data_IF_006620991235
#
_entry.id   IF_006620991235
#
_cell.length_a   1.000
_cell.length_b   1.000
_cell.length_c   1.000
_cell.angle_alpha   90.00
_cell.angle_beta   90.00
_cell.angle_gamma   90.00
#
_symmetry.space_group_name_H-M   'P 1'
#
loop_
_entity.id
_entity.type
_entity.pdbx_description
1 polymer ?
#
# COMPACT_ATOMS: atom_id res chain seq x y z
N UNK A 1 -18.13 48.64 -59.42
CA UNK A 1 -16.93 49.13 -59.34
C UNK A 1 -16.34 48.53 -58.41
N UNK A 2 -15.57 47.47 -58.75
CA UNK A 2 -13.92 48.01 -58.65
C UNK A 2 -13.11 47.52 -56.72
N UNK A 3 -12.14 47.11 -56.90
CA UNK A 3 -10.97 46.86 -57.52
C UNK A 3 -9.93 46.14 -56.48
N UNK A 4 -9.44 45.21 -56.93
CA UNK A 4 -8.07 44.83 -56.13
C UNK A 4 -7.20 44.98 -54.64
N UNK A 5 -6.63 43.91 -54.14
CA UNK A 5 -5.14 43.74 -54.15
C UNK A 5 -5.10 42.85 -53.21
N UNK A 6 -3.93 42.32 -52.79
CA UNK A 6 -2.64 42.75 -53.54
C UNK A 6 -1.52 40.72 -52.98
N UNK A 7 -0.19 40.94 -53.93
CA UNK A 7 0.56 40.50 -54.12
C UNK A 7 1.47 40.17 -52.83
N UNK A 8 2.10 38.87 -52.71
CA UNK A 8 3.98 38.81 -52.23
C UNK A 8 3.84 37.41 -52.19
N UNK A 9 4.67 36.42 -52.68
CA UNK A 9 5.90 36.11 -52.45
C UNK A 9 6.44 35.22 -51.62
N UNK A 10 7.08 34.09 -52.01
CA UNK A 10 8.15 33.94 -52.92
C UNK A 10 8.83 32.65 -52.18
N UNK A 11 9.10 31.64 -52.92
CA UNK A 11 10.59 30.62 -52.74
C UNK A 11 10.81 29.36 -54.01
N UNK A 12 12.03 29.99 -54.71
CA UNK A 12 13.09 28.78 -55.12
C UNK A 12 13.04 27.72 -55.31
N UNK A 13 13.12 27.62 -56.46
CA UNK A 13 13.81 26.14 -57.25
C UNK A 13 14.83 25.47 -56.09
N UNK A 14 14.28 23.84 -56.71
CA UNK A 14 15.50 22.88 -57.37
C UNK A 14 16.15 22.25 -56.74
N UNK A 15 16.43 21.20 -56.38
CA UNK A 15 17.13 19.81 -57.37
C UNK A 15 16.58 18.46 -58.06
N UNK A 16 16.46 17.68 -59.16
CA UNK A 16 17.06 17.06 -60.22
C UNK A 16 17.51 15.83 -59.16
N UNK A 17 16.53 14.52 -59.94
CA UNK A 17 17.43 13.52 -60.69
C UNK A 17 15.80 12.19 -61.13
N UNK A 18 15.81 12.16 -62.40
CA UNK A 18 16.15 11.15 -63.66
C UNK A 18 15.18 9.79 -63.10
N UNK A 19 14.20 9.71 -63.63
CA UNK A 19 14.31 8.86 -64.80
C UNK A 19 12.97 8.55 -65.74
N UNK A 20 13.09 8.55 -66.81
CA UNK A 20 11.99 8.51 -68.10
C UNK A 20 12.58 7.33 -68.16
N UNK A 21 11.51 6.14 -69.27
CA UNK A 21 10.83 6.86 -70.50
C UNK A 21 9.21 6.24 -70.79
N UNK A 22 8.05 6.53 -71.19
CA UNK A 22 7.30 5.34 -71.63
C UNK A 22 6.77 6.99 -72.38
N UNK A 23 6.83 6.67 -73.71
CA UNK A 23 6.02 7.67 -75.25
C UNK A 23 4.41 7.20 -74.67
N UNK A 24 3.83 8.11 -74.76
CA UNK A 24 2.16 7.67 -75.57
C UNK A 24 1.88 9.31 -76.65
N UNK A 25 2.32 9.43 -77.57
CA UNK A 25 2.07 10.54 -78.44
C UNK A 25 0.48 10.84 -78.39
N UNK A 26 0.41 12.17 -78.50
CA UNK A 26 -0.98 12.55 -78.19
C UNK A 26 -1.68 12.13 -79.33
N UNK A 27 -2.85 11.28 -79.29
CA UNK A 27 -4.15 10.83 -80.15
C UNK A 27 -4.68 11.80 -80.66
N UNK A 28 -4.64 12.76 -80.96
CA UNK A 28 -6.04 14.13 -81.32
C UNK A 28 -7.22 13.45 -81.50
N UNK A 29 -7.63 13.31 -80.69
CA UNK A 29 -9.58 12.61 -81.01
C UNK A 29 -9.91 13.84 -80.38
N UNK A 30 -10.29 14.66 -81.51
CA UNK A 30 -11.93 15.93 -81.59
C UNK A 30 -12.82 14.44 -80.94
N UNK A 31 -13.34 14.62 -79.51
CA UNK A 31 -14.47 14.57 -79.49
C UNK A 31 -15.38 15.25 -78.58
N UNK A 32 -16.20 16.02 -79.36
CA UNK A 32 -17.29 17.10 -78.72
C UNK A 32 -17.97 16.13 -77.53
N UNK A 33 -17.04 16.29 -76.17
CA UNK A 33 -17.58 14.98 -75.13
C UNK A 33 -18.23 16.39 -73.93
N UNK A 34 -19.41 16.34 -74.28
CA UNK A 34 -20.56 17.44 -73.76
C UNK A 34 -19.94 17.18 -72.31
N UNK A 35 -20.68 18.39 -71.32
CA UNK A 35 -20.00 18.39 -70.12
C UNK A 35 -20.51 16.84 -68.91
N UNK A 36 -21.16 15.94 -69.60
CA UNK A 36 -21.39 14.54 -68.81
C UNK A 36 -20.26 13.94 -69.20
N UNK A 37 -18.72 13.92 -69.91
CA UNK A 37 -18.42 12.85 -70.34
C UNK A 37 -16.73 13.43 -68.77
N UNK A 38 -16.93 14.61 -69.23
CA UNK A 38 -16.14 15.40 -67.40
C UNK A 38 -16.30 15.24 -66.79
N UNK A 39 -17.70 15.05 -66.24
CA UNK A 39 -18.17 14.81 -65.04
C UNK A 39 -17.73 13.16 -64.46
N UNK A 40 -18.19 12.42 -65.71
CA UNK A 40 -17.90 11.24 -65.48
C UNK A 40 -16.63 10.52 -65.17
N UNK A 41 -15.52 10.90 -65.69
CA UNK A 41 -13.87 11.08 -65.94
C UNK A 41 -13.76 11.55 -64.04
N UNK A 42 -14.10 13.16 -64.21
CA UNK A 42 -13.76 13.03 -62.61
C UNK A 42 -14.59 12.37 -61.28
N UNK A 43 -15.54 11.85 -62.00
CA UNK A 43 -16.14 10.84 -60.78
C UNK A 43 -15.07 9.74 -60.50
N UNK A 44 -14.36 9.23 -61.99
CA UNK A 44 -14.08 7.67 -62.09
C UNK A 44 -12.55 8.26 -60.54
N UNK A 45 -12.07 9.26 -61.60
CA UNK A 45 -11.32 9.66 -60.72
C UNK A 45 -10.49 9.58 -59.36
N UNK A 46 -11.81 10.11 -58.73
CA UNK A 46 -12.25 10.56 -57.07
C UNK A 46 -12.54 9.06 -56.48
N UNK A 47 -13.07 8.23 -57.74
CA UNK A 47 -13.47 6.65 -56.73
C UNK A 47 -12.04 6.28 -56.66
N UNK A 48 -10.83 6.42 -57.83
CA UNK A 48 -9.84 5.57 -57.42
C UNK A 48 -8.92 6.34 -56.46
N UNK A 49 -9.09 7.73 -56.47
CA UNK A 49 -8.59 8.15 -55.23
C UNK A 49 -8.88 7.74 -53.63
N UNK A 50 -10.63 7.85 -53.68
CA UNK A 50 -11.48 7.13 -52.50
C UNK A 50 -10.48 5.65 -52.23
N UNK A 51 -10.73 4.96 -53.33
CA UNK A 51 -10.05 2.92 -53.20
C UNK A 51 -9.10 3.39 -52.77
N UNK A 52 -8.02 4.20 -53.45
CA UNK A 52 -6.47 3.75 -52.73
C UNK A 52 -6.34 4.12 -51.49
N UNK A 53 -7.54 5.35 -51.17
CA UNK A 53 -7.24 5.85 -49.26
C UNK A 53 -7.52 4.83 -48.87
N UNK A 54 -9.04 4.27 -49.02
CA UNK A 54 -9.24 2.91 -48.33
C UNK A 54 -8.51 1.86 -47.59
N UNK A 55 -7.72 1.33 -48.99
CA UNK A 55 -7.05 0.35 -49.23
C UNK A 55 -5.90 0.20 -47.87
N UNK A 56 -5.42 1.85 -48.44
CA UNK A 56 -3.97 2.00 -47.13
C UNK A 56 -4.33 2.61 -46.07
N UNK A 57 -5.63 2.43 -45.44
CA UNK A 57 -6.03 2.83 -44.68
C UNK A 57 -6.25 1.56 -43.36
N UNK A 58 -7.39 0.54 -44.34
CA UNK A 58 -7.27 -0.81 -43.89
C UNK A 58 -6.05 -1.65 -43.50
N UNK A 59 -4.85 -1.73 -44.74
CA UNK A 59 -3.78 -2.19 -44.22
C UNK A 59 -2.51 -1.32 -42.99
N UNK A 60 -3.23 -0.32 -42.79
CA UNK A 60 -2.72 0.52 -41.46
C UNK A 60 -3.25 -0.02 -40.44
N UNK A 61 -4.87 -0.29 -40.18
CA UNK A 61 -5.34 -0.71 -39.30
C UNK A 61 -5.27 -2.15 -39.16
N UNK A 62 -5.32 -2.99 -39.81
CA UNK A 62 -4.70 -4.20 -39.30
C UNK A 62 -2.93 -4.27 -39.22
N UNK A 63 -2.16 -3.62 -39.47
CA UNK A 63 -0.94 -3.45 -38.62
C UNK A 63 -1.13 -3.48 -37.58
N UNK A 64 -2.05 -2.28 -36.98
CA UNK A 64 -2.16 -2.15 -35.63
C UNK A 64 -2.56 -2.75 -34.75
N UNK A 65 -3.48 -3.44 -35.10
CA UNK A 65 -4.33 -4.17 -34.63
C UNK A 65 -3.40 -5.54 -34.41
N UNK A 66 -2.25 -6.03 -35.38
CA UNK A 66 -1.13 -6.91 -35.15
C UNK A 66 -0.17 -6.50 -33.91
N UNK A 67 0.06 -5.01 -33.93
CA UNK A 67 1.00 -4.11 -33.64
C UNK A 67 0.87 -4.68 -31.70
N UNK A 68 -0.81 -4.24 -31.62
CA UNK A 68 -1.30 -4.36 -30.47
C UNK A 68 -1.59 -5.73 -29.69
N UNK A 69 -1.93 -6.70 -30.11
CA UNK A 69 -1.86 -8.02 -29.91
C UNK A 69 -0.21 -8.68 -29.64
N UNK A 70 0.53 -8.19 -30.42
CA UNK A 70 2.09 -8.53 -29.99
C UNK A 70 2.66 -8.00 -29.14
N UNK A 71 2.11 -6.21 -28.60
CA UNK A 71 2.19 -5.67 -26.87
C UNK A 71 1.39 -6.67 -25.91
N UNK A 72 0.64 -7.01 -26.54
CA UNK A 72 -0.31 -7.46 -25.36
C UNK A 72 0.29 -8.51 -24.94
N UNK A 73 1.15 -9.46 -25.70
CA UNK A 73 1.81 -11.02 -25.54
C UNK A 73 2.78 -10.72 -24.93
N UNK A 74 3.45 -9.22 -25.13
CA UNK A 74 4.73 -8.92 -24.22
C UNK A 74 4.43 -9.07 -23.09
N UNK A 75 3.90 -8.28 -22.41
CA UNK A 75 3.11 -7.78 -21.67
C UNK A 75 2.78 -8.91 -20.74
N UNK A 76 2.13 -9.98 -21.23
CA UNK A 76 2.06 -11.47 -19.97
C UNK A 76 3.03 -12.14 -19.79
N UNK A 77 4.39 -11.75 -20.87
CA UNK A 77 5.61 -13.02 -20.80
C UNK A 77 6.07 -11.82 -19.41
N UNK A 78 5.91 -10.39 -19.76
CA UNK A 78 6.77 -9.63 -18.54
C UNK A 78 6.23 -10.18 -17.39
N UNK A 79 4.49 -9.75 -17.22
CA UNK A 79 3.55 -10.47 -15.95
C UNK A 79 4.64 -11.65 -15.43
N UNK A 80 4.58 -12.59 -15.89
CA UNK A 80 5.18 -13.77 -15.78
C UNK A 80 6.25 -13.96 -15.32
N UNK A 81 7.24 -13.08 -15.81
CA UNK A 81 8.18 -13.31 -14.91
C UNK A 81 8.48 -12.70 -14.07
N UNK A 82 8.06 -11.66 -13.57
CA UNK A 82 7.63 -10.92 -11.96
C UNK A 82 7.18 -11.77 -11.14
N UNK A 83 5.90 -12.47 -11.79
CA UNK A 83 5.58 -13.41 -11.02
C UNK A 83 6.45 -14.63 -10.30
N UNK A 84 7.19 -15.10 -11.53
CA UNK A 84 8.44 -16.15 -11.06
C UNK A 84 9.75 -15.55 -10.27
N UNK A 85 9.87 -14.07 -10.41
CA UNK A 85 10.88 -13.51 -9.79
C UNK A 85 10.47 -13.29 -8.18
N UNK A 86 9.40 -12.95 -7.76
CA UNK A 86 8.63 -12.51 -6.81
C UNK A 86 8.51 -14.44 -6.07
N UNK A 87 7.92 -15.44 -7.02
CA UNK A 87 8.50 -16.76 -5.79
C UNK A 87 9.86 -16.95 -5.48
N UNK A 88 10.51 -17.10 -6.57
CA UNK A 88 11.56 -17.31 -6.12
C UNK A 88 12.79 -16.61 -5.27
N UNK A 89 11.96 -15.37 -4.63
CA UNK A 89 12.69 -14.55 -3.97
C UNK A 89 11.75 -14.92 -2.32
N UNK A 90 10.87 -15.09 -2.46
CA UNK A 90 9.93 -15.82 -1.45
C UNK A 90 10.67 -17.02 -1.12
N UNK A 91 11.10 -18.20 -1.68
CA UNK A 91 11.44 -19.43 -1.63
C UNK A 91 12.87 -18.94 -0.47
N UNK A 92 13.49 -18.04 -1.39
CA UNK A 92 14.95 -17.61 -0.63
C UNK A 92 15.01 -16.86 1.02
N UNK A 93 14.29 -16.41 1.40
CA UNK A 93 13.51 -15.73 2.31
C UNK A 93 13.14 -16.87 3.48
N UNK A 94 12.66 -18.05 3.31
CA UNK A 94 12.07 -19.01 3.60
C UNK A 94 12.95 -20.15 3.89
N UNK A 95 14.12 -20.34 2.92
CA UNK A 95 15.35 -21.02 3.11
C UNK A 95 16.12 -20.21 4.09
N UNK A 96 16.35 -18.85 3.75
CA UNK A 96 17.25 -18.08 4.65
C UNK A 96 16.41 -18.32 6.81
N UNK A 97 15.49 -18.06 6.79
CA UNK A 97 14.58 -18.19 7.50
C UNK A 97 15.03 -19.42 8.33
N UNK A 98 14.69 -20.45 7.45
CA UNK A 98 15.21 -22.25 8.34
C UNK A 98 16.26 -22.30 8.51
N UNK A 99 17.29 -21.33 7.46
CA UNK A 99 18.92 -21.57 7.74
C UNK A 99 19.11 -21.23 9.25
N UNK A 100 18.44 -19.46 9.23
CA UNK A 100 18.75 -18.70 11.10
C UNK A 100 18.07 -20.12 12.10
N UNK A 101 17.02 -20.21 11.92
CA UNK A 101 16.88 -20.98 12.54
C UNK A 101 16.94 -22.46 13.09
N UNK A 102 17.79 -23.19 11.87
CA UNK A 102 18.96 -24.51 12.38
C UNK A 102 20.19 -23.95 13.18
N UNK A 103 20.57 -22.77 12.60
CA UNK A 103 21.74 -22.50 13.45
C UNK A 103 21.62 -21.85 14.78
N UNK A 104 20.35 -21.63 15.00
CA UNK A 104 19.85 -20.83 16.46
C UNK A 104 19.91 -22.84 17.19
N UNK A 105 19.18 -23.37 16.59
CA UNK A 105 19.04 -24.89 17.38
C UNK A 105 20.61 -25.54 17.66
N UNK A 106 21.47 -25.26 16.57
CA UNK A 106 22.60 -25.75 16.66
C UNK A 106 23.59 -25.01 17.87
N UNK A 107 23.28 -23.40 17.68
CA UNK A 107 23.56 -23.20 19.28
C UNK A 107 23.18 -23.50 20.61
N UNK A 108 22.05 -23.64 20.60
CA UNK A 108 21.50 -23.73 22.11
C UNK A 108 21.79 -25.48 22.17
N UNK A 109 21.90 -26.17 21.36
CA UNK A 109 22.73 -27.46 21.17
C UNK A 109 24.23 -28.05 21.88
N UNK A 110 24.63 -26.30 21.46
CA UNK A 110 26.26 -26.76 21.82
C UNK A 110 25.88 -26.23 23.61
N UNK A 111 25.63 -25.71 23.50
CA UNK A 111 24.69 -25.06 25.52
C UNK A 111 24.69 -25.77 26.26
N UNK A 112 23.71 -26.65 25.34
CA UNK A 112 23.26 -27.89 25.86
C UNK A 112 24.20 -29.20 26.51
N UNK A 113 25.84 -29.32 24.88
CA UNK A 113 26.31 -30.28 25.11
C UNK A 113 27.49 -29.58 26.34
N UNK A 114 28.05 -28.23 26.79
CA UNK A 114 29.13 -27.70 27.28
C UNK A 114 28.46 -27.84 28.94
N UNK A 115 26.98 -27.74 28.90
CA UNK A 115 26.25 -27.93 30.80
C UNK A 115 25.85 -29.04 31.05
N UNK A 116 25.96 -30.21 30.09
CA UNK A 116 26.10 -31.72 30.05
C UNK A 116 27.62 -31.83 30.62
N UNK A 117 28.58 -31.30 29.74
CA UNK A 117 29.82 -31.56 30.40
C UNK A 117 30.47 -31.42 31.94
N UNK A 118 29.94 -30.09 31.70
CA UNK A 118 29.78 -29.60 33.29
C UNK A 118 29.65 -30.43 34.42
N UNK A 119 28.03 -30.66 33.83
CA UNK A 119 27.07 -31.48 34.87
C UNK A 119 28.32 -32.93 35.09
N UNK A 120 28.85 -33.05 34.45
CA UNK A 120 29.66 -34.42 34.21
C UNK A 120 31.01 -34.28 34.92
N UNK A 121 32.15 -33.39 34.85
CA UNK A 121 33.02 -33.02 35.69
C UNK A 121 32.37 -32.92 36.94
N UNK A 122 31.27 -32.17 37.34
CA UNK A 122 30.93 -31.79 38.86
C UNK A 122 30.20 -33.49 39.19
N UNK A 123 29.91 -34.38 38.53
CA UNK A 123 29.99 -35.65 38.72
C UNK A 123 30.97 -36.73 39.25
N UNK A 124 31.99 -36.32 38.16
CA UNK A 124 32.99 -36.52 38.79
C UNK A 124 34.10 -36.52 39.98
N UNK A 125 34.15 -35.06 40.11
CA UNK A 125 34.43 -34.42 41.11
C UNK A 125 34.00 -35.04 42.43
N UNK A 126 32.43 -35.14 42.24
CA UNK A 126 31.77 -35.35 43.62
C UNK A 126 32.25 -37.06 44.43
N UNK A 127 32.91 -37.75 43.02
CA UNK A 127 33.08 -39.13 43.55
C UNK A 127 34.86 -39.01 43.56
N UNK A 128 35.34 -37.85 43.77
CA UNK A 128 36.86 -37.88 43.78
C UNK A 128 36.73 -37.49 45.54
N UNK A 129 36.01 -36.47 46.19
CA UNK A 129 35.79 -36.30 47.30
C UNK A 129 35.42 -37.21 48.11
N UNK A 130 34.64 -37.99 47.85
CA UNK A 130 34.07 -39.15 49.46
C UNK A 130 35.41 -40.12 49.21
N UNK A 131 36.01 -40.26 48.26
CA UNK A 131 38.04 -41.23 48.67
C UNK A 131 38.62 -40.90 49.29
N UNK A 132 38.62 -39.38 50.25
CA UNK A 132 39.87 -39.26 50.74
C UNK A 132 39.63 -38.62 52.20
N UNK A 133 38.42 -39.14 53.01
CA UNK A 133 38.10 -39.06 54.22
C UNK A 133 38.06 -40.84 55.00
N UNK A 134 38.95 -41.41 55.00
CA UNK A 134 39.07 -42.91 55.78
C UNK A 134 40.00 -43.20 56.64
N UNK A 135 41.03 -42.44 57.27
CA UNK A 135 41.16 -43.25 58.38
C UNK A 135 41.16 -42.26 59.62
N UNK A 136 40.67 -42.17 60.86
CA UNK A 136 40.82 -42.13 62.12
C UNK A 136 39.89 -42.79 63.00
N UNK A 137 40.96 -43.62 64.15
CA UNK A 137 40.68 -44.34 64.75
C UNK A 137 39.47 -44.05 66.46
N UNK A 138 38.69 -45.08 66.39
CA UNK A 138 37.73 -44.55 67.41
C UNK A 138 38.28 -44.45 69.11
N UNK A 139 37.43 -43.68 69.99
CA UNK A 139 37.03 -44.08 70.88
C UNK A 139 36.77 -42.84 72.18
N UNK A 140 35.85 -42.75 73.02
CA UNK A 140 35.06 -41.91 74.04
C UNK A 140 33.94 -40.86 73.86
N UNK A 141 33.05 -41.54 74.34
CA UNK A 141 31.57 -40.80 74.57
C UNK A 141 31.71 -40.61 75.95
N UNK A 142 30.84 -39.65 76.86
CA UNK A 142 29.18 -39.45 75.88
C UNK A 142 29.06 -37.81 76.55
N UNK A 143 27.66 -37.61 76.30
CA UNK A 143 26.47 -37.45 76.22
C UNK A 143 25.92 -36.66 75.66
N UNK A 144 24.39 -36.78 75.64
CA UNK A 144 23.54 -35.73 75.65
C UNK A 144 22.27 -36.34 74.74
N UNK A 145 21.08 -36.73 74.99
CA UNK A 145 19.53 -37.11 74.20
C UNK A 145 18.83 -35.92 74.49
N UNK A 146 18.10 -35.37 73.80
CA UNK A 146 16.47 -35.25 73.89
C UNK A 146 15.90 -34.46 72.46
N UNK A 147 15.21 -35.49 71.79
CA UNK A 147 14.01 -34.41 70.92
C UNK A 147 13.87 -34.27 69.62
N UNK A 148 13.12 -35.23 69.19
CA UNK A 148 13.04 -35.28 67.35
C UNK A 148 11.65 -36.06 67.72
N UNK A 149 9.89 -35.47 67.38
CA UNK A 149 10.08 -35.27 65.57
C UNK A 149 9.23 -34.33 65.44
N UNK A 150 8.74 -33.68 64.13
CA UNK A 150 8.16 -34.92 63.04
C UNK A 150 8.42 -33.99 61.76
N UNK A 151 8.19 -34.53 60.70
CA UNK A 151 7.55 -34.62 58.85
C UNK A 151 6.58 -34.68 58.85
N UNK A 152 6.15 -33.66 57.93
CA UNK A 152 5.45 -34.04 57.01
C UNK A 152 5.64 -33.61 55.70
N UNK A 153 5.28 -33.74 54.23
CA UNK A 153 6.00 -33.54 52.82
C UNK A 153 4.43 -32.58 52.75
N UNK A 154 4.13 -32.16 51.50
CA UNK A 154 4.22 -33.02 50.15
C UNK A 154 3.90 -32.03 49.05
N UNK A 155 4.64 -31.67 47.97
CA UNK A 155 4.43 -31.12 46.62
C UNK A 155 3.44 -30.57 46.06
N UNK A 156 3.86 -29.44 45.14
CA UNK A 156 3.78 -29.58 44.14
C UNK A 156 3.65 -27.84 42.92
N UNK A 157 4.75 -27.41 42.34
CA UNK A 157 4.12 -26.90 41.18
C UNK A 157 4.06 -25.60 41.26
N UNK A 158 4.42 -24.36 41.04
CA UNK A 158 5.04 -23.50 39.33
C UNK A 158 3.37 -22.44 39.41
N UNK A 159 4.03 -21.22 39.84
CA UNK A 159 3.61 -19.94 38.42
C UNK A 159 4.06 -18.76 39.16
N UNK A 160 4.60 -18.00 38.02
CA UNK A 160 4.05 -16.64 37.88
C UNK A 160 4.51 -15.94 39.38
N UNK A 161 5.76 -14.97 38.71
CA UNK A 161 5.78 -13.17 37.88
C UNK A 161 4.06 -12.44 38.35
N UNK A 162 4.43 -11.70 39.48
CA UNK A 162 3.71 -10.37 39.37
C UNK A 162 5.04 -9.19 38.94
N UNK A 163 4.80 -8.66 38.10
CA UNK A 163 4.90 -7.06 38.04
C UNK A 163 3.33 -6.39 37.82
N UNK A 164 3.60 -5.62 39.21
CA UNK A 164 2.62 -4.64 39.58
C UNK A 164 3.50 -3.53 39.71
N UNK A 165 2.99 -1.94 38.70
CA UNK A 165 3.02 -1.13 38.85
C UNK A 165 3.27 -0.42 39.70
N UNK A 166 3.79 0.06 40.87
CA UNK A 166 2.62 1.35 41.69
C UNK A 166 3.58 2.38 41.42
N UNK A 167 3.24 3.56 40.76
CA UNK A 167 4.02 4.68 40.73
C UNK A 167 4.09 5.45 42.37
N UNK A 168 4.92 5.75 42.87
CA UNK A 168 4.88 6.79 43.84
C UNK A 168 6.17 7.76 43.74
N UNK A 169 5.59 9.02 43.74
CA UNK A 169 6.50 10.14 43.02
C UNK A 169 7.96 10.35 44.11
N UNK A 170 8.78 10.14 43.46
CA UNK A 170 10.38 10.32 43.87
C UNK A 170 10.94 11.26 43.17
N UNK A 171 11.12 12.87 43.28
CA UNK A 171 11.88 13.98 42.72
C UNK A 171 13.54 12.84 43.27
N UNK A 172 14.23 12.67 41.78
CA UNK A 172 15.82 12.17 42.01
C UNK A 172 16.87 13.23 41.54
N UNK A 173 17.18 14.00 42.81
CA UNK A 173 18.13 15.01 42.68
C UNK A 173 19.35 14.83 42.34
N UNK A 174 20.13 15.11 41.31
CA UNK A 174 21.26 14.84 41.08
C UNK A 174 22.32 14.97 41.67
N UNK A 175 23.89 14.26 41.90
CA UNK A 175 24.70 14.79 42.91
C UNK A 175 25.38 16.47 42.87
N UNK A 176 25.55 17.03 44.08
CA UNK A 176 25.99 18.09 44.45
C UNK A 176 27.00 18.21 43.49
N UNK A 177 27.90 19.43 42.51
CA UNK A 177 29.30 19.83 42.47
C UNK A 177 30.21 20.12 43.45
N UNK A 178 31.54 19.85 43.57
CA UNK A 178 32.03 20.81 44.51
C UNK A 178 32.30 22.12 44.80
N UNK A 179 32.38 22.63 46.29
CA UNK A 179 32.45 23.82 46.49
C UNK A 179 33.69 24.46 45.85
N UNK A 180 33.85 25.55 45.32
CA UNK A 180 34.79 26.75 44.77
C UNK A 180 35.71 26.60 45.94
N UNK A 181 36.76 27.04 45.37
CA UNK A 181 38.21 27.79 46.65
C UNK A 181 38.13 29.07 45.84
N UNK A 182 37.80 29.90 47.35
CA UNK A 182 38.61 31.47 47.84
C UNK A 182 37.75 31.81 48.20
N UNK A 183 37.16 31.48 49.76
CA UNK A 183 36.76 32.07 50.76
C UNK A 183 37.06 33.91 51.33
N UNK A 184 36.33 35.24 51.16
CA UNK A 184 36.34 35.96 51.93
C UNK A 184 34.95 36.81 52.48
N UNK A 185 34.62 35.71 53.50
CA UNK A 185 33.41 36.29 54.04
C UNK A 185 32.54 35.45 54.73
N UNK A 186 32.74 34.97 55.65
CA UNK A 186 32.04 33.93 56.33
C UNK A 186 30.15 34.12 56.89
N UNK A 187 29.40 34.56 55.96
CA UNK A 187 27.78 33.88 56.06
C UNK A 187 27.57 33.04 54.76
N UNK A 188 27.20 31.91 54.67
CA UNK A 188 26.38 31.25 54.13
C UNK A 188 24.85 31.94 54.01
N UNK A 189 24.20 32.27 52.83
CA UNK A 189 23.04 32.50 52.74
C UNK A 189 22.70 33.32 51.29
N UNK A 190 22.23 32.23 50.36
CA UNK A 190 20.76 32.72 49.61
C UNK A 190 21.06 32.27 48.26
N UNK A 191 20.97 31.06 47.36
CA UNK A 191 20.61 30.74 46.18
C UNK A 191 20.44 31.86 45.10
N UNK A 192 21.21 32.70 44.39
CA UNK A 192 21.06 33.52 43.37
C UNK A 192 19.55 32.68 42.33
N UNK A 193 18.99 33.80 41.38
CA UNK A 193 17.85 33.80 40.74
C UNK A 193 18.65 32.88 39.57
N UNK A 194 17.47 31.72 39.14
CA UNK A 194 18.22 30.79 37.41
C UNK A 194 18.02 32.02 36.45
N UNK A 195 19.30 32.04 35.48
CA UNK A 195 20.03 32.14 34.24
C UNK A 195 19.06 31.97 33.23
N UNK A 196 18.54 32.72 32.16
CA UNK A 196 17.55 32.53 30.94
C UNK A 196 17.86 31.58 30.49
N UNK A 197 16.93 30.88 29.33
CA UNK A 197 17.14 29.71 29.13
C UNK A 197 17.76 29.84 27.81
N UNK A 198 18.94 28.70 27.39
CA UNK A 198 19.87 28.91 25.97
C UNK A 198 18.72 28.53 24.97
N UNK A 199 19.92 29.46 23.51
CA UNK A 199 18.81 28.93 22.42
C UNK A 199 19.16 27.23 21.80
N UNK A 200 18.18 26.88 21.22
CA UNK A 200 18.32 26.09 20.41
C UNK A 200 18.21 24.42 20.31
N UNK A 201 17.46 23.84 20.12
CA UNK A 201 17.40 22.19 19.35
C UNK A 201 18.05 22.06 18.36
N UNK A 202 19.61 21.49 18.21
CA UNK A 202 19.93 20.78 17.24
C UNK A 202 19.89 19.31 17.46
N UNK A 203 19.55 18.74 16.42
CA UNK A 203 19.41 17.39 16.09
C UNK A 203 20.83 16.90 15.96
N UNK A 204 21.91 16.66 16.64
CA UNK A 204 23.45 16.22 15.87
C UNK A 204 23.32 15.16 15.39
N UNK A 205 24.12 14.95 14.16
CA UNK A 205 24.31 14.60 13.01
C UNK A 205 24.10 13.28 13.46
N UNK A 206 22.93 12.76 12.40
CA UNK A 206 23.48 11.11 12.27
C UNK A 206 24.32 10.70 10.73
N UNK A 207 25.65 10.15 11.34
CA UNK A 207 25.94 9.43 10.03
C UNK A 207 25.97 8.76 9.16
N UNK A 208 25.34 8.53 8.09
CA UNK A 208 25.15 7.17 7.29
C UNK A 208 24.09 6.26 7.57
N UNK A 209 23.28 6.42 8.58
CA UNK A 209 22.18 5.29 9.00
C UNK A 209 20.88 5.64 8.24
N UNK A 210 20.42 5.34 7.22
CA UNK A 210 18.95 5.95 7.02
C UNK A 210 18.13 5.97 8.47
N UNK A 211 17.26 6.93 8.33
CA UNK A 211 16.16 6.71 9.14
C UNK A 211 15.27 5.60 8.96
N UNK A 212 14.99 4.58 10.08
CA UNK A 212 14.09 3.65 9.99
C UNK A 212 12.98 4.32 9.61
N UNK A 213 12.18 3.89 8.62
CA UNK A 213 10.90 4.35 8.26
C UNK A 213 10.13 4.06 9.05
N UNK A 214 9.73 5.02 9.88
CA UNK A 214 8.67 4.37 11.12
C UNK A 214 7.23 3.80 10.39
N UNK A 215 6.98 2.86 10.73
CA UNK A 215 6.03 1.96 9.69
C UNK A 215 4.87 2.84 9.95
N UNK A 216 4.45 3.16 8.56
CA UNK A 216 3.31 3.60 8.65
C UNK A 216 2.33 2.84 8.42
N UNK A 217 1.26 2.31 9.15
CA UNK A 217 -0.12 1.95 9.24
C UNK A 217 -1.39 2.57 8.21
N UNK A 218 -2.03 1.52 8.13
CA UNK A 218 -3.01 2.15 6.88
C UNK A 218 -4.49 2.04 8.18
N UNK A 219 -5.37 2.83 8.87
CA UNK A 219 -6.61 3.02 10.01
C UNK A 219 -7.73 3.12 8.81
N UNK A 220 -9.04 2.85 9.27
CA UNK A 220 -10.17 3.42 9.41
C UNK A 220 -9.81 5.04 9.46
N UNK A 221 -10.72 5.53 8.44
CA UNK A 221 -11.20 6.93 8.46
C UNK A 221 -12.31 7.17 9.60
N UNK A 222 -13.18 6.26 9.42
CA UNK A 222 -14.56 6.51 10.16
C UNK A 222 -15.66 6.28 9.05
N UNK A 223 -15.59 5.74 8.01
CA UNK A 223 -16.81 5.16 7.48
C UNK A 223 -17.84 4.40 8.25
N UNK A 224 -16.92 3.62 8.85
CA UNK A 224 -17.87 2.17 9.90
C UNK A 224 -18.50 2.71 11.12
N UNK A 225 -17.27 3.51 11.74
CA UNK A 225 -17.30 4.23 12.87
C UNK A 225 -18.25 5.13 12.78
N UNK A 226 -18.81 6.18 11.78
CA UNK A 226 -19.26 7.30 11.98
C UNK A 226 -18.39 8.54 12.15
N UNK A 227 -17.33 8.22 12.31
CA UNK A 227 -16.70 9.88 12.55
C UNK A 227 -16.47 10.52 11.07
N UNK A 228 -16.78 9.65 9.99
CA UNK A 228 -17.24 10.56 8.58
C UNK A 228 -18.91 10.48 8.95
N UNK A 229 -19.70 11.66 8.59
CA UNK A 229 -20.91 12.45 9.23
C UNK A 229 -21.68 11.76 7.74
N UNK A 230 -22.78 11.65 7.92
CA UNK A 230 -23.67 10.99 6.34
C UNK A 230 -23.63 12.08 5.32
N UNK A 231 -23.48 13.44 5.84
CA UNK A 231 -23.56 14.65 4.78
C UNK A 231 -22.00 14.94 4.11
N UNK A 232 -21.28 14.04 4.63
CA UNK A 232 -19.79 14.12 3.91
C UNK A 232 -19.96 12.74 2.75
N UNK A 233 -21.31 11.87 2.64
CA UNK A 233 -21.50 10.84 1.68
C UNK A 233 -22.15 11.01 0.92
N UNK A 234 -21.86 10.92 -0.41
CA UNK A 234 -22.58 11.39 -1.72
C UNK A 234 -22.92 10.56 -2.89
N UNK A 235 -23.82 10.68 -3.91
CA UNK A 235 -23.20 9.35 -5.02
C UNK A 235 -24.13 10.17 -6.11
N UNK A 236 -23.81 9.71 -7.29
CA UNK A 236 -24.19 9.97 -8.78
C UNK A 236 -26.20 9.88 -8.76
N UNK A 237 -26.05 8.53 -7.97
CA UNK A 237 -27.36 8.06 -8.01
C UNK A 237 -27.87 7.31 -6.87
N UNK A 238 -29.26 7.16 -6.30
CA UNK A 238 -29.69 6.18 -5.71
C UNK A 238 -30.63 5.27 -6.19
N UNK A 239 -31.25 4.51 -5.42
CA UNK A 239 -32.42 3.82 -5.97
C UNK A 239 -33.55 3.60 -5.11
N UNK A 240 -34.73 4.31 -5.97
CA UNK A 240 -36.05 4.65 -5.65
C UNK A 240 -36.26 5.49 -3.93
N UNK A 241 -35.45 5.21 -3.24
CA UNK A 241 -35.68 5.35 -1.87
C UNK A 241 -34.34 5.85 -0.92
N UNK A 242 -34.32 6.54 0.36
CA UNK A 242 -33.50 6.95 1.11
C UNK A 242 -32.72 5.96 1.49
N UNK A 243 -33.69 4.45 1.73
CA UNK A 243 -32.84 3.79 2.32
C UNK A 243 -31.80 2.80 1.36
N UNK A 244 -31.85 3.22 -0.17
CA UNK A 244 -30.22 2.92 -1.29
C UNK A 244 -29.31 4.38 -0.92
N UNK A 245 -29.17 4.91 -0.17
CA UNK A 245 -28.63 6.50 -0.06
C UNK A 245 -27.17 6.55 0.54
N UNK A 246 -26.33 7.29 -0.60
CA UNK A 246 -24.69 7.02 -0.03
C UNK A 246 -24.53 6.70 1.08
N UNK A 247 -25.34 7.57 2.20
CA UNK A 247 -24.98 7.24 4.20
C UNK A 247 -25.37 5.59 4.18
N UNK A 248 -25.85 4.83 3.04
CA UNK A 248 -26.16 3.72 3.78
C UNK A 248 -24.94 2.45 3.07
N UNK A 249 -23.48 3.34 2.41
CA UNK A 249 -22.65 2.91 1.98
C UNK A 249 -21.48 2.44 3.11
N UNK A 250 -21.52 2.97 4.02
CA UNK A 250 -20.61 2.37 5.18
C UNK A 250 -20.44 0.72 5.53
N UNK A 251 -19.14 0.34 5.94
CA UNK A 251 -18.63 -0.89 6.00
C UNK A 251 -19.60 -1.87 6.76
N UNK A 252 -20.11 -2.96 7.06
CA UNK A 252 -20.58 -3.58 7.99
C UNK A 252 -21.81 -3.12 8.33
N UNK A 253 -22.41 -1.71 7.69
CA UNK A 253 -23.88 -1.41 7.92
C UNK A 253 -24.89 -2.42 7.34
N UNK A 254 -26.07 -2.34 7.89
CA UNK A 254 -27.25 -3.54 7.89
C UNK A 254 -28.71 -2.15 7.64
N UNK A 255 -27.94 -1.08 7.74
CA UNK A 255 -28.90 0.42 7.51
C UNK A 255 -30.03 0.41 6.38
N UNK A 256 -31.24 0.63 6.78
CA UNK A 256 -31.59 1.09 5.30
C UNK A 256 -32.20 -0.23 4.50
N UNK A 257 -31.06 -0.26 3.53
CA UNK A 257 -31.20 -1.31 2.53
C UNK A 257 -30.18 -2.06 2.33
N UNK A 258 -29.10 -2.03 3.29
CA UNK A 258 -27.83 -2.65 4.05
C UNK A 258 -26.73 -2.20 2.89
N UNK A 259 -26.70 -1.26 1.68
CA UNK A 259 -25.52 -0.48 0.60
C UNK A 259 -26.39 0.40 0.39
N UNK A 260 -25.51 1.30 -0.09
CA UNK A 260 -26.08 2.56 -1.41
C UNK A 260 -25.76 1.48 -2.35
N UNK A 261 -27.09 1.61 -3.46
CA UNK A 261 -27.74 0.97 -4.69
C UNK A 261 -27.85 2.02 -5.47
N UNK A 262 -27.20 2.02 -6.48
CA UNK A 262 -27.47 3.24 -7.71
C UNK A 262 -28.95 2.90 -8.10
N UNK A 263 -29.26 4.09 -8.69
CA UNK A 263 -30.74 4.05 -9.47
C UNK A 263 -30.30 3.55 -11.11
N UNK A 264 -29.47 3.30 -11.40
CA UNK A 264 -29.21 2.70 -12.71
C UNK A 264 -28.22 2.06 -12.86
N UNK A 265 -27.74 0.49 -13.75
CA UNK A 265 -26.79 0.21 -13.59
C UNK A 265 -25.85 0.16 -14.88
N UNK A 266 -25.09 1.30 -14.86
CA UNK A 266 -24.12 1.29 -15.53
C UNK A 266 -22.92 1.96 -14.80
N UNK A 267 -21.72 1.68 -15.79
CA UNK A 267 -20.45 1.97 -15.48
C UNK A 267 -20.10 3.57 -15.45
N UNK A 268 -21.12 4.22 -15.20
CA UNK A 268 -20.78 5.94 -15.03
C UNK A 268 -21.62 6.01 -13.61
N UNK A 269 -21.74 5.58 -13.09
CA UNK A 269 -22.22 5.83 -11.39
C UNK A 269 -21.02 5.78 -9.91
N UNK A 270 -21.25 6.85 -9.56
CA UNK A 270 -19.94 6.81 -8.69
C UNK A 270 -20.69 6.99 -6.98
N UNK A 271 -20.02 6.43 -6.28
CA UNK A 271 -19.92 6.84 -4.42
C UNK A 271 -18.59 7.61 -4.25
N UNK A 272 -18.92 8.70 -3.98
CA UNK A 272 -17.92 9.86 -2.79
C UNK A 272 -18.29 9.73 -1.60
N UNK A 273 -17.03 9.98 -1.00
CA UNK A 273 -16.70 10.11 0.66
C UNK A 273 -15.75 11.59 0.49
N UNK A 274 -16.16 12.08 1.39
CA UNK A 274 -15.25 13.64 1.36
C UNK A 274 -14.93 13.15 2.95
N UNK A 275 -13.67 12.92 3.62
CA UNK A 275 -13.07 12.57 4.27
C UNK A 275 -12.62 13.88 5.39
N UNK A 276 -13.27 15.10 4.69
CA UNK A 276 -13.26 16.52 5.77
C UNK A 276 -11.92 17.26 5.51
N UNK A 277 -10.54 16.49 5.37
CA UNK A 277 -9.44 16.97 5.44
C UNK A 277 -8.56 16.61 4.71
N UNK A 278 -8.04 17.59 3.97
CA UNK A 278 -6.67 16.57 3.36
C UNK A 278 -6.22 15.66 3.62
N UNK A 279 -6.17 14.33 3.71
CA UNK A 279 -5.50 13.12 4.01
C UNK A 279 -4.91 12.21 3.12
N UNK A 280 -3.78 11.60 4.16
CA UNK A 280 -3.46 11.07 3.03
C UNK A 280 -3.81 9.18 2.83
N UNK A 281 -4.57 8.85 1.58
CA UNK A 281 -5.21 7.88 1.75
C UNK A 281 -4.15 6.39 1.10
N UNK A 282 -4.17 5.45 2.39
CA UNK A 282 -3.22 4.42 2.21
C UNK A 282 -4.06 3.28 1.97
N UNK A 283 -5.42 3.23 1.66
CA UNK A 283 -6.61 2.04 1.15
C UNK A 283 -7.48 2.31 1.10
N UNK A 284 -8.35 1.24 0.61
CA UNK A 284 -9.96 1.02 1.18
C UNK A 284 -10.31 -0.49 0.85
N UNK A 285 -11.77 -0.75 1.64
CA UNK A 285 -12.14 -1.92 1.87
C UNK A 285 -13.79 -1.60 1.43
N UNK A 286 -14.32 -2.73 0.84
CA UNK A 286 -15.33 -2.95 -0.31
C UNK A 286 -15.93 -4.36 0.64
N UNK A 287 -17.48 -4.24 0.65
CA UNK A 287 -18.44 -5.09 0.65
C UNK A 287 -19.41 -4.76 -0.24
N UNK A 288 -20.20 -5.99 -0.57
CA UNK A 288 -21.35 -5.68 -1.29
C UNK A 288 -22.86 -5.29 0.04
N UNK A 289 -24.09 -5.76 -0.86
CA UNK A 289 -24.83 -5.47 -0.39
C UNK A 289 -25.62 -6.48 1.04
N UNK A 290 -25.83 -6.02 1.79
CA UNK A 290 -26.09 -6.36 3.38
C UNK A 290 -27.77 -7.32 3.18
N UNK A 291 -27.85 -7.97 2.29
CA UNK A 291 -28.90 -8.89 1.59
C UNK A 291 -29.18 -10.12 2.13
N UNK A 292 -30.27 -11.29 2.56
CA UNK A 292 -29.96 -12.38 2.14
C UNK A 292 -31.08 -12.87 0.57
N UNK A 293 -31.96 -11.84 0.45
CA UNK A 293 -32.80 -11.50 -0.90
C UNK A 293 -32.12 -11.08 -2.16
N UNK A 294 -31.32 -10.05 -1.41
CA UNK A 294 -30.68 -9.73 -3.09
C UNK A 294 -28.99 -9.39 -3.22
N UNK A 295 -28.18 -10.37 -3.60
CA UNK A 295 -27.04 -10.79 -3.47
C UNK A 295 -26.70 -9.64 -4.57
N UNK A 296 -26.29 -8.79 -3.81
CA UNK A 296 -26.09 -7.45 -5.12
C UNK A 296 -24.54 -6.85 -4.54
N UNK A 297 -23.89 -6.82 -5.47
CA UNK A 297 -22.04 -6.54 -5.34
C UNK A 297 -21.50 -5.84 -6.46
N UNK A 298 -20.34 -4.99 -6.61
CA UNK A 298 -19.72 -4.43 -7.60
C UNK A 298 -18.30 -5.77 -7.63
N UNK A 299 -18.07 -6.00 -8.80
CA UNK A 299 -17.28 -6.92 -9.34
C UNK A 299 -15.28 -6.25 -9.22
N UNK A 300 -15.81 -4.89 -9.70
CA UNK A 300 -14.89 -4.27 -9.97
C UNK A 300 -15.64 -2.99 -10.38
N UNK A 301 -14.06 -2.27 -9.87
CA UNK A 301 -13.98 -0.36 -9.37
C UNK A 301 -13.15 0.48 -10.33
N UNK A 302 -13.10 1.43 -10.15
CA UNK A 302 -11.58 2.26 -10.19
C UNK A 302 -11.69 3.49 -9.12
N UNK A 303 -10.83 3.85 -8.60
CA UNK A 303 -10.71 5.04 -8.11
C UNK A 303 -10.43 6.27 -8.41
N UNK A 304 -11.21 7.01 -8.22
CA UNK A 304 -10.54 8.87 -8.57
C UNK A 304 -10.51 9.20 -7.12
N UNK A 305 -9.88 10.64 -7.31
CA UNK A 305 -9.39 11.43 -5.96
C UNK A 305 -9.63 13.01 -6.59
N UNK A 306 -10.03 13.50 -5.66
CA UNK A 306 -9.79 15.27 -5.63
C UNK A 306 -9.31 15.74 -4.32
N UNK A 307 -8.91 17.13 -4.37
CA UNK A 307 -8.76 17.77 -3.21
C UNK A 307 -9.50 18.80 -2.95
N UNK A 308 -10.21 19.43 -4.31
CA UNK A 308 -10.86 20.80 -4.50
C UNK A 308 -12.50 20.03 -4.74
N UNK A 309 -12.79 18.49 -4.92
CA UNK A 309 -13.81 18.05 -5.61
C UNK A 309 -13.92 18.70 -7.04
N UNK A 310 -13.81 19.15 -7.49
CA UNK A 310 -14.13 19.94 -8.87
C UNK A 310 -13.06 19.09 -10.18
N UNK A 311 -11.45 19.29 -9.39
CA UNK A 311 -10.51 18.45 -10.51
C UNK A 311 -10.50 17.21 -9.75
N UNK A 312 -10.46 15.68 -10.70
CA UNK A 312 -10.36 14.55 -10.39
C UNK A 312 -9.50 13.94 -11.25
N UNK A 313 -8.46 12.67 -10.65
CA UNK A 313 -7.67 12.51 -10.79
C UNK A 313 -7.91 10.76 -10.88
N UNK A 314 -7.70 10.26 -12.14
CA UNK A 314 -7.80 8.23 -11.54
C UNK A 314 -6.53 7.90 -10.93
N UNK A 315 -6.63 6.81 -10.10
CA UNK A 315 -5.85 6.35 -9.80
C UNK A 315 -5.11 5.44 -10.83
N UNK A 316 -3.56 5.44 -11.08
CA UNK A 316 -2.80 4.88 -11.92
C UNK A 316 -2.12 3.33 -11.29
N UNK A 317 -2.27 2.61 -12.34
CA UNK A 317 -0.79 0.96 -11.73
C UNK A 317 0.64 2.03 -11.54
N UNK A 318 1.11 0.96 -11.53
CA UNK A 318 3.21 1.15 -11.51
C UNK A 318 3.39 1.14 -12.86
N UNK A 319 2.33 1.34 -13.92
CA UNK A 319 2.90 1.54 -15.92
C UNK A 319 2.15 2.76 -15.95
N UNK A 320 1.22 3.25 -15.04
CA UNK A 320 0.65 4.50 -15.43
C UNK A 320 -0.51 4.38 -15.71
N UNK A 321 -1.10 3.37 -16.12
CA UNK A 321 -2.85 3.16 -16.98
C UNK A 321 -3.54 2.90 -15.59
N UNK A 322 -4.86 3.13 -16.19
CA UNK A 322 -5.75 3.29 -14.82
C UNK A 322 -6.12 1.82 -14.61
N UNK A 323 -5.91 1.96 -13.05
CA UNK A 323 -5.95 0.88 -11.90
C UNK A 323 -7.56 0.19 -12.13
N UNK A 324 -7.74 -0.94 -11.98
CA UNK A 324 -8.93 -1.46 -12.10
C UNK A 324 -8.89 -2.40 -10.89
N UNK A 325 -9.86 -2.38 -9.86
CA UNK A 325 -9.57 -3.04 -8.54
C UNK A 325 -10.55 -4.09 -8.75
N UNK A 326 -10.26 -5.22 -8.19
CA UNK A 326 -11.11 -6.71 -8.17
C UNK A 326 -12.14 -6.26 -6.74
N UNK A 327 -13.22 -6.25 -7.09
CA UNK A 327 -14.33 -6.05 -5.80
C UNK A 327 -14.66 -7.57 -5.46
N UNK A 328 -16.19 -7.35 -4.92
CA UNK A 328 -16.41 -8.55 -4.47
C UNK A 328 -17.16 -9.74 -4.79
N UNK A 329 -16.30 -11.18 -4.26
CA UNK A 329 -17.13 -11.82 -4.90
C UNK A 329 -18.73 -12.72 -4.27
N UNK A 330 -18.80 -11.94 -3.15
CA UNK A 330 -19.82 -12.12 -2.23
C UNK A 330 -20.38 -10.92 -1.68
N UNK A 331 -21.74 -11.06 -0.78
CA UNK A 331 -21.85 -9.88 -0.15
C UNK A 331 -21.44 -9.37 1.04
N UNK A 332 -20.89 -10.29 2.11
CA UNK A 332 -19.99 -10.02 3.01
C UNK A 332 -18.68 -9.86 3.62
N UNK A 333 -17.82 -10.81 2.67
CA UNK A 333 -16.64 -10.52 2.63
C UNK A 333 -16.07 -9.37 2.28
N UNK A 334 -15.38 -9.22 3.24
CA UNK A 334 -14.44 -7.50 2.78
C UNK A 334 -13.27 -7.35 1.52
N UNK A 335 -13.42 -6.71 1.08
CA UNK A 335 -11.48 -7.06 0.17
C UNK A 335 -11.06 -5.52 0.48
N UNK A 336 -10.10 -5.56 1.01
CA UNK A 336 -9.27 -4.63 1.08
C UNK A 336 -8.08 -4.41 -0.16
N UNK A 337 -7.24 -3.22 -0.50
CA UNK A 337 -7.09 -2.83 -1.37
C UNK A 337 -6.37 -2.11 -0.83
N UNK A 338 -4.61 -1.81 -0.81
CA UNK A 338 -4.34 -0.71 -0.49
C UNK A 338 -3.73 -0.20 -1.47
N UNK A 339 -2.99 1.26 -1.19
CA UNK A 339 -2.80 1.59 -2.41
C UNK A 339 -1.10 1.86 -2.38
N UNK A 340 -0.38 1.84 -3.43
CA UNK A 340 0.85 1.66 -3.71
C UNK A 340 1.15 2.65 -4.48
N UNK A 341 1.30 3.96 -4.94
CA UNK A 341 1.60 4.91 -3.65
C UNK A 341 0.11 5.25 -2.76
N UNK A 342 0.41 5.51 -1.84
CA UNK A 342 -0.57 6.23 -1.29
C UNK A 342 -1.22 7.68 -2.03
N UNK A 343 -2.05 8.18 -1.42
CA UNK A 343 -2.71 9.18 -2.73
C UNK A 343 -2.93 10.06 -1.61
N UNK A 344 -2.84 11.41 -1.45
CA UNK A 344 -3.37 12.83 -1.04
C UNK A 344 -4.13 13.34 -1.74
N UNK A 345 -5.57 13.11 -0.14
CA UNK A 345 -6.92 13.46 -0.93
C UNK A 345 -7.51 14.04 0.20
N UNK A 346 -8.78 14.76 -0.37
CA UNK A 346 -9.80 15.23 0.63
C UNK A 346 -11.22 14.17 0.14
N UNK A 347 -11.63 14.09 -1.22
CA UNK A 347 -12.50 12.92 -1.65
C UNK A 347 -11.87 11.93 -2.33
N UNK A 348 -12.76 11.04 -2.06
CA UNK A 348 -12.40 9.59 -2.51
C UNK A 348 -13.79 9.15 -3.51
N UNK A 349 -13.92 9.32 -4.85
CA UNK A 349 -14.50 8.36 -5.78
C UNK A 349 -14.57 6.95 -5.66
N UNK A 350 -15.52 5.60 -5.49
CA UNK A 350 -15.74 4.59 -6.40
C UNK A 350 -16.18 4.87 -7.54
N UNK A 351 -15.73 3.91 -8.55
CA UNK A 351 -16.05 3.91 -9.55
C UNK A 351 -16.35 2.71 -10.53
N UNK A 352 -17.61 2.31 -9.90
CA UNK A 352 -17.74 0.43 -10.50
C UNK A 352 -17.89 0.54 -11.64
N UNK A 353 -17.26 -0.74 -12.59
CA UNK A 353 -16.72 -1.06 -13.86
C UNK A 353 -17.96 -2.29 -13.93
N UNK A 354 -17.95 -3.43 -13.06
CA UNK A 354 -18.77 -4.71 -13.25
C UNK A 354 -19.17 -4.91 -12.09
N UNK A 355 -20.17 -5.66 -12.10
CA UNK A 355 -21.16 -6.09 -10.97
C UNK A 355 -22.48 -6.83 -11.12
N UNK A 356 -22.32 -7.82 -10.17
CA UNK A 356 -23.41 -8.40 -9.82
C UNK A 356 -24.76 -8.67 -9.23
N UNK A 357 -25.91 -8.77 -10.34
CA UNK A 357 -27.36 -8.18 -10.28
C UNK A 357 -27.93 -6.76 -10.16
N UNK A 358 -26.72 -5.56 -9.40
CA UNK A 358 -27.39 -4.46 -9.65
C UNK A 358 -25.83 -3.48 -8.73
N UNK A 359 -25.64 -2.53 -9.15
CA UNK A 359 -24.84 -1.72 -8.62
C UNK A 359 -24.79 -1.68 -7.00
N UNK A 360 -24.27 -2.10 -5.81
CA UNK A 360 -24.62 -1.79 -4.90
C UNK A 360 -23.43 -1.95 -3.58
N UNK A 361 -22.84 -1.31 -3.04
CA UNK A 361 -21.28 -1.24 -2.69
C UNK A 361 -21.81 -0.45 -1.14
N UNK A 362 -20.65 -1.28 0.22
CA UNK A 362 -20.42 -0.63 0.96
C UNK A 362 -18.92 -0.72 1.29
N UNK A 363 -18.38 0.66 1.77
CA UNK A 363 -16.66 1.02 2.06
C UNK A 363 -16.27 1.70 2.83
N UNK A 364 -15.06 1.62 3.02
CA UNK A 364 -14.20 1.93 4.45
C UNK A 364 -12.90 2.71 3.52
N UNK A 365 -12.28 3.72 4.09
CA UNK A 365 -11.45 4.40 3.83
C UNK A 365 -10.47 4.30 4.37
N UNK A 366 -9.27 4.17 3.83
CA UNK A 366 -7.87 4.07 5.09
C UNK A 366 -7.21 5.10 5.21
N UNK A 367 -6.97 5.72 6.26
CA UNK A 367 -6.12 6.66 5.98
C UNK A 367 -4.89 6.01 6.66
N UNK A 368 -3.00 6.87 6.23
CA UNK A 368 -2.46 6.82 6.68
C UNK A 368 -1.62 7.42 7.81
N UNK A 369 -1.60 5.97 8.70
CA UNK A 369 -0.99 6.75 10.65
C UNK A 369 0.14 6.64 10.31
N UNK A 370 1.28 8.01 10.26
CA UNK A 370 2.83 7.24 10.53
C UNK A 370 3.24 7.99 12.17
N UNK A 371 2.09 7.85 12.81
CA UNK A 371 2.43 8.01 14.44
C UNK A 371 3.13 7.34 15.15
N UNK A 372 4.34 7.23 15.40
CA UNK A 372 4.37 6.22 16.81
C UNK A 372 4.69 7.44 17.76
N UNK A 373 3.58 7.53 18.69
CA UNK A 373 3.43 8.35 19.77
C UNK A 373 3.39 7.54 21.15
#
# INVERSE_FOLDING_TARGET
MSLEKAAYGGEVAGRVRRDRPGAARPVTVAVAAGAGVLVVAALVFLAHEVKYVRENGDQLQNKLAKANDEILALKDRTLAMEIKQDAAARDKEEMTALKTELQQEKADGASLRERLAVLETKFQLGHAEEHNFGNFREGGKPNQADGVPEHNATLRRYRRSDNSVTTTAGLFRGPEGPAGRDGRDGRDGAPGPPGPPGPTGGCGGCGGQSCPQQPCTAVPLGMESGAIPDSHLTASTSYGSSAHDASKARLHSQEGAGAWCAAQNNNKQWLQVDVGAETTVAGVITQGRSSNTYPQRVTSYKLRFSRDGITWSTYLDKLGREKIFAGNSDQDTEVRHLLDPPVTARYVRFWPQTWVHHVSMRVEVLGQDCTGD
#
